data_IF_326159288554
#
_entry.id   IF_326159288554
#
_cell.length_a   1.000
_cell.length_b   1.000
_cell.length_c   1.000
_cell.angle_alpha   90.00
_cell.angle_beta   90.00
_cell.angle_gamma   90.00
#
_symmetry.space_group_name_H-M   'P 1'
#
loop_
_entity.id
_entity.type
_entity.pdbx_description
1 polymer ?
#
# COMPACT_ATOMS: atom_id res chain seq x y z
N UNK A 1 -50.72 30.92 38.02
CA UNK A 1 -52.09 30.49 37.52
C UNK A 1 -53.45 31.04 36.62
N UNK A 2 -54.45 30.94 36.06
CA UNK A 2 -55.51 31.19 35.19
C UNK A 2 -54.11 30.73 33.78
N UNK A 3 -54.73 29.45 32.89
CA UNK A 3 -56.35 29.81 32.41
C UNK A 3 -56.10 30.01 31.01
N UNK A 4 -55.90 29.58 29.65
CA UNK A 4 -56.34 28.59 29.07
C UNK A 4 -57.83 28.70 27.85
N UNK A 5 -58.24 27.87 26.85
CA UNK A 5 -58.85 28.17 25.78
C UNK A 5 -57.69 28.56 24.91
N UNK A 6 -58.09 27.92 23.54
CA UNK A 6 -59.20 26.75 22.92
C UNK A 6 -59.80 27.29 21.69
N UNK A 7 -59.07 26.88 20.52
CA UNK A 7 -60.61 26.02 19.69
C UNK A 7 -59.80 26.09 18.15
N UNK A 8 -60.18 25.22 17.28
CA UNK A 8 -59.55 24.95 16.13
C UNK A 8 -60.36 25.94 14.91
N UNK A 9 -59.65 25.19 13.68
CA UNK A 9 -60.42 25.96 12.02
C UNK A 9 -59.84 24.81 11.59
N UNK A 10 -60.70 24.13 10.51
CA UNK A 10 -59.87 23.10 9.62
C UNK A 10 -60.27 23.86 7.89
N UNK A 11 -59.82 23.44 7.29
CA UNK A 11 -59.39 24.38 6.03
C UNK A 11 -59.29 23.33 4.88
N UNK A 12 -59.02 22.53 4.35
CA UNK A 12 -58.99 21.55 3.58
C UNK A 12 -58.75 22.09 2.37
N UNK A 13 -57.80 21.59 1.42
CA UNK A 13 -57.75 21.62 0.04
C UNK A 13 -56.81 20.38 -0.75
N UNK A 14 -56.75 19.24 -0.71
CA UNK A 14 -56.32 18.54 -1.19
C UNK A 14 -56.31 18.51 -2.97
N UNK A 15 -55.19 18.44 -3.75
CA UNK A 15 -54.69 17.99 -4.99
C UNK A 15 -54.07 16.79 -5.22
N UNK A 16 -54.24 15.41 -5.86
CA UNK A 16 -53.84 14.31 -5.81
C UNK A 16 -52.89 14.32 -7.03
N UNK A 17 -51.98 13.72 -6.83
CA UNK A 17 -50.88 12.79 -7.87
C UNK A 17 -50.68 12.73 -8.90
N UNK A 18 -49.71 11.95 -9.50
CA UNK A 18 -48.94 10.47 -9.37
C UNK A 18 -47.75 10.33 -8.65
N UNK A 19 -47.41 9.11 -8.52
CA UNK A 19 -45.67 8.75 -7.93
C UNK A 19 -45.33 8.27 -9.54
N UNK A 20 -43.87 7.59 -8.76
CA UNK A 20 -42.84 6.93 -9.14
C UNK A 20 -41.98 7.48 -10.10
N UNK A 21 -40.68 6.69 -10.29
CA UNK A 21 -39.52 7.59 -10.83
C UNK A 21 -38.48 7.92 -10.58
N UNK A 22 -37.99 7.16 -9.66
CA UNK A 22 -35.78 6.84 -9.83
C UNK A 22 -35.21 7.93 -10.21
N UNK A 23 -33.97 8.30 -9.21
CA UNK A 23 -32.50 7.88 -9.77
C UNK A 23 -31.99 9.12 -8.42
N UNK A 24 -30.49 8.97 -8.01
CA UNK A 24 -29.95 7.75 -7.64
C UNK A 24 -29.30 7.83 -6.22
N UNK A 25 -29.11 7.21 -5.25
CA UNK A 25 -28.02 6.98 -4.70
C UNK A 25 -26.85 6.51 -5.22
N UNK A 26 -25.63 7.01 -5.44
CA UNK A 26 -24.45 6.82 -6.22
C UNK A 26 -24.11 5.77 -4.60
N UNK A 27 -24.00 5.12 -3.90
CA UNK A 27 -22.96 3.97 -4.14
C UNK A 27 -21.62 4.52 -3.44
N UNK A 28 -21.42 3.82 -1.89
CA UNK A 28 -22.13 2.51 -1.53
C UNK A 28 -21.77 1.55 -2.98
N UNK A 29 -20.54 1.19 -3.43
CA UNK A 29 -19.98 0.55 -4.26
C UNK A 29 -19.99 -0.28 -3.48
N UNK A 30 -20.64 -1.75 -3.59
CA UNK A 30 -20.16 -2.98 -2.92
C UNK A 30 -18.50 -3.19 -3.57
N UNK A 31 -17.85 -2.75 -2.63
CA UNK A 31 -16.76 -3.80 -2.64
C UNK A 31 -17.01 -5.18 -2.23
N UNK A 32 -17.72 -5.97 -2.86
CA UNK A 32 -18.00 -7.44 -3.01
C UNK A 32 -16.88 -7.70 -2.85
N UNK A 33 -16.32 -8.33 -1.68
CA UNK A 33 -15.26 -9.22 -1.40
C UNK A 33 -14.93 -10.15 -2.52
N UNK A 34 -14.27 -9.90 -3.46
CA UNK A 34 -13.71 -10.08 -4.85
C UNK A 34 -12.83 -11.05 -4.88
N UNK A 35 -12.85 -12.09 -4.21
CA UNK A 35 -11.70 -13.13 -4.30
C UNK A 35 -10.39 -12.69 -5.37
N UNK A 36 -9.16 -12.08 -4.36
CA UNK A 36 -8.13 -11.27 -4.69
C UNK A 36 -7.36 -12.26 -3.90
N UNK A 37 -6.27 -12.88 -4.54
CA UNK A 37 -4.85 -13.53 -3.79
C UNK A 37 -4.57 -13.09 -2.39
N UNK A 38 -4.82 -14.20 -1.65
CA UNK A 38 -3.92 -14.24 -0.19
C UNK A 38 -2.41 -14.51 -0.95
N UNK A 39 -1.42 -13.65 0.17
CA UNK A 39 -0.21 -14.33 0.14
C UNK A 39 -0.19 -15.66 1.02
N UNK A 40 0.96 -16.42 0.73
CA UNK A 40 1.04 -17.90 1.44
C UNK A 40 2.12 -17.33 2.46
N UNK A 41 2.49 -18.46 3.62
CA UNK A 41 3.24 -18.52 4.59
C UNK A 41 4.67 -17.56 4.14
N UNK A 42 5.15 -17.28 2.86
CA UNK A 42 6.32 -17.02 2.56
C UNK A 42 6.38 -15.38 1.79
N UNK A 43 5.18 -15.26 1.53
CA UNK A 43 4.66 -13.96 0.54
C UNK A 43 4.81 -14.08 -0.57
N UNK A 44 4.08 -15.06 -0.72
CA UNK A 44 3.94 -15.66 -2.78
C UNK A 44 2.44 -15.42 -3.09
N UNK A 45 1.65 -14.78 -3.95
CA UNK A 45 0.13 -15.02 -4.51
C UNK A 45 -0.11 -16.67 -4.39
N UNK A 46 -1.13 -16.93 -3.60
CA UNK A 46 -1.89 -18.04 -3.54
C UNK A 46 -2.85 -18.42 -4.13
N UNK A 47 -3.23 -17.28 -5.12
CA UNK A 47 -4.54 -17.65 -6.18
C UNK A 47 -4.61 -18.11 -7.54
N UNK A 48 -3.62 -18.99 -7.86
CA UNK A 48 -2.92 -19.63 -9.01
C UNK A 48 -3.51 -19.16 -10.25
N UNK A 49 -3.08 -17.74 -10.47
CA UNK A 49 -2.90 -17.16 -11.82
C UNK A 49 -1.92 -18.30 -12.60
N UNK A 50 -2.18 -19.62 -13.03
CA UNK A 50 -1.86 -20.50 -13.92
C UNK A 50 -0.34 -20.61 -13.99
N UNK A 51 0.31 -21.19 -13.19
CA UNK A 51 2.18 -21.56 -13.29
C UNK A 51 3.00 -21.60 -12.88
N UNK A 52 2.87 -22.91 -11.83
CA UNK A 52 4.52 -23.34 -11.73
C UNK A 52 5.21 -22.62 -11.64
N UNK A 53 5.80 -22.14 -10.29
CA UNK A 53 7.55 -20.98 -10.15
C UNK A 53 7.42 -19.82 -11.82
N UNK A 54 6.17 -18.45 -11.32
CA UNK A 54 6.62 -17.65 -11.64
C UNK A 54 8.29 -17.32 -11.59
N UNK A 55 8.87 -18.26 -12.42
CA UNK A 55 10.30 -17.99 -13.06
C UNK A 55 10.23 -16.50 -13.27
N UNK A 56 9.87 -15.84 -12.94
CA UNK A 56 9.67 -14.18 -13.20
C UNK A 56 11.37 -13.86 -13.97
N UNK A 57 11.74 -14.63 -15.41
CA UNK A 57 12.96 -13.97 -15.87
C UNK A 57 13.12 -13.48 -16.42
N UNK A 58 12.40 -12.41 -16.62
CA UNK A 58 12.30 -10.56 -16.80
C UNK A 58 11.21 -10.32 -16.06
N UNK A 59 11.02 -8.82 -15.65
CA UNK A 59 10.15 -8.14 -15.46
C UNK A 59 9.12 -7.72 -16.56
N UNK A 60 8.08 -7.59 -16.29
CA UNK A 60 6.94 -6.94 -17.70
C UNK A 60 6.84 -5.69 -18.21
N UNK A 61 8.40 -5.03 -17.42
CA UNK A 61 8.27 -3.94 -17.81
C UNK A 61 9.71 -3.87 -17.65
N UNK A 62 10.18 -2.52 -18.07
CA UNK A 62 11.96 -1.98 -17.71
C UNK A 62 12.33 -1.81 -16.51
N UNK A 63 13.14 -2.42 -15.87
CA UNK A 63 14.03 -2.40 -14.49
C UNK A 63 15.21 -1.60 -14.96
N UNK A 64 14.96 -0.48 -13.82
CA UNK A 64 16.82 -0.10 -13.68
C UNK A 64 17.23 0.11 -12.37
N UNK A 65 17.92 -0.51 -11.66
CA UNK A 65 19.09 -0.74 -10.75
C UNK A 65 19.91 0.44 -10.87
N UNK A 66 20.24 0.99 -9.29
CA UNK A 66 20.71 1.59 -8.93
C UNK A 66 22.21 1.34 -8.84
N UNK A 67 23.02 2.49 -7.74
CA UNK A 67 24.55 1.68 -7.20
C UNK A 67 24.05 1.48 -6.07
N UNK A 68 24.84 -0.17 -5.75
CA UNK A 68 24.78 -0.62 -4.30
C UNK A 68 25.40 0.00 -3.25
N UNK A 69 24.55 -0.04 -1.92
CA UNK A 69 25.16 1.48 -1.04
C UNK A 69 25.19 0.07 0.35
N UNK A 70 26.42 0.31 1.19
CA UNK A 70 26.24 -0.76 2.21
C UNK A 70 25.79 0.15 3.15
N UNK A 71 24.78 -0.23 4.51
CA UNK A 71 24.84 -0.22 5.96
C UNK A 71 25.10 -0.92 7.19
N UNK A 72 25.89 -0.09 8.11
CA UNK A 72 26.40 -1.32 9.08
C UNK A 72 24.68 -1.38 9.97
N UNK A 73 24.55 -2.75 10.17
CA UNK A 73 23.58 -2.69 10.94
C UNK A 73 24.04 -2.33 12.16
N UNK A 74 22.65 -2.47 13.31
CA UNK A 74 23.13 -2.23 14.71
C UNK A 74 23.93 -3.40 15.47
N UNK A 75 23.82 -5.03 14.74
CA UNK A 75 24.37 -6.10 15.43
C UNK A 75 26.28 -6.36 15.05
N UNK A 76 26.16 -5.01 14.07
CA UNK A 76 27.34 -5.31 13.36
C UNK A 76 27.87 -5.63 12.02
N UNK A 77 26.81 -6.50 11.57
CA UNK A 77 27.23 -7.06 10.03
C UNK A 77 26.87 -5.51 9.06
N UNK A 78 27.35 -6.16 8.32
CA UNK A 78 26.93 -4.77 6.96
C UNK A 78 25.91 -5.47 6.08
N UNK A 79 25.24 -4.72 5.45
CA UNK A 79 24.38 -4.87 4.51
C UNK A 79 24.31 -3.90 3.43
N UNK A 80 23.69 -4.46 2.13
CA UNK A 80 23.94 -3.70 0.41
C UNK A 80 22.32 -3.80 0.22
N UNK A 81 22.29 -2.50 -0.34
CA UNK A 81 20.71 -1.79 -0.83
C UNK A 81 20.76 -1.13 -2.13
N UNK A 82 19.94 -1.96 -3.10
CA UNK A 82 19.71 -1.03 -4.27
C UNK A 82 18.18 -0.08 -4.19
N UNK A 83 18.26 0.53 -4.28
CA UNK A 83 16.80 1.13 -5.08
C UNK A 83 16.66 0.97 -6.72
N UNK A 84 15.86 0.45 -6.91
CA UNK A 84 15.11 -0.13 -8.20
C UNK A 84 14.15 0.72 -8.82
N UNK A 85 14.18 1.27 -10.39
CA UNK A 85 13.51 2.36 -10.23
C UNK A 85 12.47 1.31 -11.68
N UNK A 86 11.40 1.68 -11.79
CA UNK A 86 10.65 0.93 -13.11
C UNK A 86 9.68 1.82 -13.56
N UNK A 87 10.49 2.63 -14.83
CA UNK A 87 9.47 3.42 -15.03
C UNK A 87 8.25 4.09 -15.91
N UNK A 88 7.88 2.31 -16.23
CA UNK A 88 6.37 2.20 -17.04
C UNK A 88 5.39 1.91 -15.52
N UNK A 89 5.60 1.74 -14.41
CA UNK A 89 5.02 1.51 -13.34
C UNK A 89 4.73 -0.48 -13.48
N UNK A 90 4.11 -1.06 -13.09
CA UNK A 90 3.18 -2.29 -13.63
C UNK A 90 3.91 -3.35 -12.92
N UNK A 91 4.83 -3.07 -11.86
CA UNK A 91 5.07 -4.24 -10.89
C UNK A 91 4.53 -3.82 -9.76
N UNK A 92 3.72 -4.82 -8.92
CA UNK A 92 3.38 -5.54 -8.44
C UNK A 92 4.20 -6.04 -6.85
N UNK A 93 3.97 -6.15 -5.72
CA UNK A 93 4.20 -6.71 -4.72
C UNK A 93 5.04 -7.78 -4.57
N UNK A 94 4.73 -8.74 -5.49
CA UNK A 94 4.77 -10.47 -5.70
C UNK A 94 5.69 -10.40 -6.65
N UNK A 95 6.12 -9.43 -7.51
CA UNK A 95 7.06 -9.23 -8.58
C UNK A 95 8.16 -8.40 -8.28
N UNK A 96 7.83 -7.76 -7.26
CA UNK A 96 9.08 -7.08 -6.96
C UNK A 96 9.27 -8.26 -5.61
N UNK A 97 9.62 -8.81 -5.14
CA UNK A 97 9.95 -9.75 -4.04
C UNK A 97 10.48 -10.70 -5.14
N UNK A 98 10.37 -11.21 -5.80
CA UNK A 98 10.94 -12.20 -6.61
C UNK A 98 11.82 -11.59 -8.30
N UNK A 99 12.00 -10.13 -8.23
CA UNK A 99 12.91 -9.84 -8.72
C UNK A 99 14.27 -9.27 -7.97
N UNK A 100 13.87 -8.97 -6.83
CA UNK A 100 15.26 -8.74 -5.57
C UNK A 100 15.56 -10.60 -5.52
N UNK A 101 15.03 -11.34 -5.28
CA UNK A 101 15.40 -12.66 -5.17
C UNK A 101 16.41 -13.00 -6.71
N UNK A 102 15.78 -12.88 -7.41
CA UNK A 102 16.20 -13.06 -9.17
C UNK A 102 17.99 -12.71 -9.23
N UNK A 103 17.98 -10.87 -7.95
CA UNK A 103 18.99 -10.71 -8.15
C UNK A 103 20.01 -11.08 -7.11
N UNK A 104 19.86 -12.28 -6.08
CA UNK A 104 20.45 -12.76 -5.08
C UNK A 104 20.38 -11.99 -3.98
N UNK A 105 19.38 -11.01 -3.77
CA UNK A 105 18.75 -10.23 -2.46
C UNK A 105 17.34 -10.45 -2.05
N UNK A 106 16.42 -9.53 -1.02
CA UNK A 106 15.09 -9.64 -1.11
C UNK A 106 14.71 -8.24 -0.93
N UNK A 107 13.32 -8.07 -1.05
CA UNK A 107 12.77 -6.73 -0.70
C UNK A 107 13.06 -6.43 0.84
N UNK A 108 13.83 -4.94 0.64
CA UNK A 108 14.18 -4.82 1.74
C UNK A 108 13.08 -4.71 3.43
N UNK A 109 14.22 -4.99 4.55
CA UNK A 109 13.50 -5.34 5.33
C UNK A 109 13.92 -4.18 7.01
N UNK A 110 13.29 -3.94 7.52
CA UNK A 110 13.68 -2.55 8.15
C UNK A 110 13.74 -2.58 9.72
N UNK A 111 15.18 -2.84 10.51
CA UNK A 111 15.08 -3.18 11.83
C UNK A 111 14.91 -2.12 12.83
N UNK A 112 15.28 -1.05 12.52
CA UNK A 112 15.98 0.34 13.04
C UNK A 112 15.44 1.46 12.17
N UNK A 113 15.36 2.69 13.39
CA UNK A 113 15.07 4.39 12.75
C UNK A 113 16.27 4.64 11.62
N UNK A 114 17.69 4.12 12.25
CA UNK A 114 18.98 4.57 10.83
C UNK A 114 18.67 3.71 9.84
N UNK A 115 18.85 2.65 9.44
CA UNK A 115 18.22 1.81 8.53
C UNK A 115 17.25 2.32 7.37
N UNK A 116 15.56 2.11 8.48
CA UNK A 116 14.94 3.00 7.51
C UNK A 116 15.38 4.42 7.04
N UNK A 117 15.63 5.44 7.86
CA UNK A 117 16.47 6.19 7.20
C UNK A 117 17.18 6.52 6.41
N UNK A 118 18.49 5.43 6.34
CA UNK A 118 19.55 5.28 5.27
C UNK A 118 18.90 4.90 3.97
N UNK A 119 17.69 3.56 4.09
CA UNK A 119 16.90 3.22 2.62
C UNK A 119 16.34 4.14 2.58
N UNK A 120 15.28 5.14 2.63
CA UNK A 120 14.64 6.48 2.31
C UNK A 120 15.74 7.23 1.91
N UNK A 121 16.91 7.25 2.37
CA UNK A 121 17.60 8.61 1.24
C UNK A 121 18.05 7.76 0.11
N UNK A 122 17.90 6.53 -0.07
CA UNK A 122 18.36 6.02 -1.50
C UNK A 122 16.91 6.63 -2.26
N UNK A 123 15.92 6.55 -1.91
CA UNK A 123 14.45 6.52 -3.06
C UNK A 123 13.96 8.26 -2.75
N UNK A 124 14.52 8.97 -2.12
CA UNK A 124 13.89 10.64 -1.94
C UNK A 124 13.79 10.93 -3.58
N UNK A 125 14.32 10.94 -4.60
CA UNK A 125 14.20 11.22 -6.01
C UNK A 125 12.06 10.82 -6.47
N UNK A 126 11.56 11.85 -6.21
CA UNK A 126 10.13 11.79 -6.93
C UNK A 126 10.03 10.48 -7.70
N UNK A 127 11.11 10.32 -8.77
CA UNK A 127 10.86 8.87 -9.76
C UNK A 127 10.87 7.80 -9.19
N UNK A 128 10.95 7.47 -7.97
CA UNK A 128 10.62 6.49 -7.24
C UNK A 128 9.08 6.29 -6.55
N UNK A 129 8.21 7.09 -6.85
CA UNK A 129 6.82 7.46 -6.14
C UNK A 129 5.91 7.87 -7.04
N UNK A 130 4.53 6.86 -7.26
CA UNK A 130 3.49 7.17 -7.43
C UNK A 130 2.75 8.51 -6.86
N UNK A 131 2.53 9.93 -7.17
CA UNK A 131 1.33 10.40 -6.75
C UNK A 131 0.02 10.56 -7.21
N UNK A 132 -0.95 10.18 -6.30
CA UNK A 132 -1.87 9.95 -6.33
C UNK A 132 -2.61 11.59 -7.64
N UNK A 133 -3.66 11.56 -8.34
CA UNK A 133 -4.49 12.77 -8.59
C UNK A 133 -5.24 13.12 -7.48
N UNK A 134 -6.35 14.18 -7.64
CA UNK A 134 -7.11 14.72 -6.94
C UNK A 134 -8.13 13.73 -6.62
N UNK A 135 -8.36 12.61 -7.04
CA UNK A 135 -9.37 11.30 -6.55
C UNK A 135 -8.66 11.08 -5.63
N UNK A 136 -8.10 10.66 -5.20
CA UNK A 136 -6.78 10.57 -3.92
C UNK A 136 -6.63 11.66 -3.20
N UNK A 137 -6.94 12.67 -3.22
CA UNK A 137 -5.97 13.72 -2.53
C UNK A 137 -4.61 13.94 -2.75
N UNK A 138 -3.93 13.41 -3.83
CA UNK A 138 -2.50 13.48 -4.28
C UNK A 138 -1.27 12.89 -3.58
N UNK A 139 -1.90 12.42 -2.35
CA UNK A 139 -1.05 11.02 -1.66
C UNK A 139 -0.10 10.55 -2.58
N UNK A 140 0.93 10.20 -1.65
CA UNK A 140 2.31 9.31 -2.39
C UNK A 140 2.44 8.00 -1.95
N UNK A 141 2.82 6.80 -2.55
CA UNK A 141 3.12 5.72 -2.16
C UNK A 141 4.43 4.78 -2.71
N UNK A 142 4.83 4.04 -2.08
CA UNK A 142 6.40 3.74 -2.78
C UNK A 142 7.48 4.47 -2.31
N UNK A 143 8.65 3.77 -2.56
CA UNK A 143 8.55 2.29 -2.83
C UNK A 143 8.27 0.98 -2.28
N UNK A 144 7.78 0.05 -3.14
CA UNK A 144 7.97 -1.17 -2.00
C UNK A 144 8.88 -1.38 -1.42
N UNK A 145 8.94 -2.26 -0.07
CA UNK A 145 9.67 -3.18 1.24
C UNK A 145 9.10 -4.59 1.32
N UNK A 146 9.89 -5.20 2.40
CA UNK A 146 9.34 -6.41 2.15
C UNK A 146 8.63 -6.85 3.10
N UNK A 147 7.56 -5.91 4.01
CA UNK A 147 7.04 -5.99 4.92
C UNK A 147 5.66 -6.96 4.23
N UNK A 148 4.80 -8.06 4.75
CA UNK A 148 3.79 -8.73 4.13
C UNK A 148 2.78 -9.13 5.49
N UNK A 149 1.58 -9.15 5.16
CA UNK A 149 0.79 -9.96 6.12
C UNK A 149 0.23 -11.48 4.83
N UNK A 150 0.54 -12.32 6.05
CA UNK A 150 0.00 -13.76 4.87
C UNK A 150 -1.65 -14.03 5.17
N UNK A 151 -2.69 -14.98 4.16
CA UNK A 151 -3.76 -14.91 4.13
C UNK A 151 -4.07 -15.41 5.65
N UNK A 152 -5.40 -15.16 6.18
CA UNK A 152 -5.50 -15.30 7.48
C UNK A 152 -5.46 -14.36 8.29
N UNK A 153 -4.11 -13.53 8.33
CA UNK A 153 -3.43 -12.72 9.59
C UNK A 153 -4.16 -12.01 10.33
N UNK A 154 -4.20 -11.11 10.96
CA UNK A 154 -4.78 -10.33 11.94
C UNK A 154 -4.94 -9.24 11.54
N UNK A 155 -5.88 -8.62 10.90
CA UNK A 155 -6.09 -7.02 10.34
C UNK A 155 -6.55 -6.02 11.26
N UNK A 156 -6.33 -4.90 11.57
CA UNK A 156 -5.45 -4.19 10.21
C UNK A 156 -3.66 -4.45 10.93
N UNK A 157 -3.35 -4.54 12.08
CA UNK A 157 -1.62 -4.27 12.38
C UNK A 157 -1.58 -5.91 13.41
N UNK A 158 -1.88 -6.95 12.79
CA UNK A 158 -1.16 -8.10 12.86
C UNK A 158 -0.90 -8.91 11.97
N UNK A 159 0.09 -10.06 12.55
CA UNK A 159 0.45 -10.73 11.49
C UNK A 159 1.64 -10.21 10.87
N UNK A 160 1.66 -9.10 10.55
CA UNK A 160 3.07 -8.57 9.43
C UNK A 160 4.42 -9.31 10.15
N UNK A 161 5.54 -9.63 8.80
CA UNK A 161 6.30 -10.60 8.28
C UNK A 161 7.36 -9.96 7.47
N UNK A 162 8.73 -9.69 7.85
CA UNK A 162 9.09 -9.61 6.68
C UNK A 162 9.66 -10.84 6.26
N UNK A 163 9.97 -10.52 4.82
CA UNK A 163 10.81 -11.59 3.57
C UNK A 163 11.81 -12.36 3.67
N UNK A 164 12.88 -11.60 4.70
CA UNK A 164 13.51 -12.16 5.34
C UNK A 164 13.66 -13.37 6.42
N UNK A 165 12.15 -13.45 6.93
CA UNK A 165 12.14 -13.89 8.40
C UNK A 165 12.88 -13.68 9.29
N UNK A 166 13.33 -12.56 9.42
CA UNK A 166 13.52 -11.51 10.75
C UNK A 166 12.42 -11.52 11.35
N UNK A 167 12.22 -10.77 13.11
CA UNK A 167 11.68 -10.42 13.75
C UNK A 167 10.84 -9.08 13.68
N UNK A 168 9.01 -9.01 13.60
CA UNK A 168 8.71 -7.78 13.31
C UNK A 168 8.74 -7.49 14.80
N UNK A 169 9.93 -6.36 14.62
CA UNK A 169 10.04 -5.54 16.33
C UNK A 169 10.37 -4.35 15.98
N UNK A 170 10.14 -3.82 14.78
CA UNK A 170 10.35 -2.57 14.11
C UNK A 170 8.71 -1.85 13.10
N UNK A 171 8.64 -0.62 13.63
CA UNK A 171 7.53 -0.45 12.70
C UNK A 171 7.88 1.31 12.49
N UNK A 172 7.35 1.54 11.04
CA UNK A 172 7.23 3.13 10.25
C UNK A 172 6.25 3.76 9.76
N UNK A 173 4.80 3.26 11.06
CA UNK A 173 3.96 3.35 9.97
C UNK A 173 3.42 4.87 9.67
N UNK A 174 2.61 5.17 8.86
CA UNK A 174 2.34 6.80 8.75
C UNK A 174 1.47 7.07 9.70
N UNK A 175 0.99 8.17 10.57
CA UNK A 175 0.00 8.61 11.19
C UNK A 175 -0.97 9.93 10.40
N UNK A 176 -1.68 10.10 11.39
CA UNK A 176 -2.77 11.99 10.91
C UNK A 176 -1.91 12.88 11.19
N UNK A 177 -1.66 13.74 10.42
CA UNK A 177 -1.36 15.27 10.84
C UNK A 177 0.00 15.07 10.66
N UNK A 178 0.97 14.45 9.89
CA UNK A 178 2.11 14.51 9.66
C UNK A 178 2.63 15.35 8.49
N UNK A 179 3.36 16.14 8.70
CA UNK A 179 4.04 17.12 8.07
C UNK A 179 4.35 16.61 6.57
N UNK A 180 3.08 17.95 6.05
CA UNK A 180 3.04 17.62 4.58
C UNK A 180 2.04 16.65 3.92
N UNK A 181 1.02 16.20 5.31
CA UNK A 181 0.08 15.74 4.72
C UNK A 181 -1.10 16.68 4.58
N UNK A 182 -1.69 16.45 3.37
CA UNK A 182 -2.95 17.34 2.45
C UNK A 182 -4.12 16.43 2.88
N UNK A 183 -4.12 15.05 3.10
CA UNK A 183 -5.34 14.18 2.95
C UNK A 183 -6.42 14.63 4.04
N UNK A 184 -7.48 14.72 3.77
CA UNK A 184 -8.23 15.18 4.81
C UNK A 184 -9.07 13.89 5.50
N UNK A 185 -8.60 12.49 4.62
CA UNK A 185 -8.86 11.45 5.36
C UNK A 185 -8.21 10.76 6.68
N UNK A 186 -8.25 10.46 7.46
CA UNK A 186 -7.60 9.36 8.60
C UNK A 186 -6.17 9.08 7.30
N UNK A 187 -5.09 9.02 8.19
CA UNK A 187 -4.05 8.26 7.31
C UNK A 187 -2.65 7.28 8.48
N UNK A 188 -3.55 7.18 9.50
CA UNK A 188 -2.84 6.31 10.02
C UNK A 188 -2.75 5.04 9.59
N UNK A 189 -1.80 4.17 9.89
CA UNK A 189 -1.76 2.70 9.26
C UNK A 189 -1.02 2.13 10.43
N UNK A 190 -1.16 0.61 10.14
CA UNK A 190 -1.75 -0.04 8.68
C UNK A 190 -3.31 -0.14 8.91
N UNK A 191 -4.54 0.47 8.15
CA UNK A 191 -5.57 0.18 8.53
C UNK A 191 -6.55 -0.45 7.60
N UNK A 192 -6.02 -1.46 6.80
CA UNK A 192 -6.90 -2.35 6.00
C UNK A 192 -7.98 -1.70 5.66
N UNK A 193 -8.09 -0.27 4.75
CA UNK A 193 -9.15 -0.17 4.53
C UNK A 193 -9.55 -0.34 3.08
N UNK A 194 -9.17 -1.28 2.60
CA UNK A 194 -9.77 -2.34 1.28
C UNK A 194 -10.39 -3.40 1.57
N UNK A 195 -9.98 -4.07 3.20
CA UNK A 195 -10.20 -5.29 3.34
C UNK A 195 -9.18 -6.30 2.78
N UNK A 196 -8.12 -5.89 2.05
CA UNK A 196 -7.00 -6.81 1.58
C UNK A 196 -5.73 -5.88 1.26
N UNK A 197 -5.42 -5.08 2.16
CA UNK A 197 -4.06 -4.60 2.28
C UNK A 197 -2.86 -5.17 3.39
N UNK A 198 -2.00 -5.98 2.33
CA UNK A 198 -1.37 -7.32 3.00
C UNK A 198 -0.11 -7.02 2.63
N UNK A 199 0.09 -5.88 2.08
CA UNK A 199 1.84 -5.77 2.18
C UNK A 199 2.13 -3.70 2.41
N UNK A 200 3.29 -3.67 2.76
CA UNK A 200 3.70 -2.32 2.62
C UNK A 200 4.92 -1.38 1.71
N UNK A 201 4.53 -0.40 1.78
CA UNK A 201 5.43 0.61 0.87
C UNK A 201 5.97 1.97 1.89
N UNK A 202 6.43 2.61 1.00
CA UNK A 202 6.86 3.90 1.57
C UNK A 202 5.52 4.73 1.40
N UNK A 203 4.69 5.97 2.03
CA UNK A 203 3.91 6.74 1.90
C UNK A 203 3.31 7.31 2.77
N UNK A 204 1.65 7.27 1.78
CA UNK A 204 0.61 7.89 2.69
C UNK A 204 0.81 9.49 3.24
N UNK A 205 1.49 10.12 2.34
CA UNK A 205 1.73 11.76 2.44
C UNK A 205 1.92 12.22 1.32
N UNK A 206 1.28 12.81 0.74
CA UNK A 206 1.61 14.20 -0.39
C UNK A 206 3.41 14.65 -0.96
N UNK A 207 4.33 14.27 -0.25
CA UNK A 207 5.45 14.25 -0.26
C UNK A 207 6.29 13.02 -0.04
N UNK A 208 7.55 12.87 -0.65
CA UNK A 208 8.02 11.36 -0.27
C UNK A 208 8.45 11.48 1.25
N UNK A 209 8.08 10.64 1.75
CA UNK A 209 8.53 10.36 3.27
C UNK A 209 8.67 8.93 3.33
N UNK A 210 9.50 8.67 5.07
CA UNK A 210 10.33 7.77 5.49
C UNK A 210 9.36 6.70 5.86
N UNK A 211 7.60 7.06 6.48
CA UNK A 211 6.88 6.20 6.83
C UNK A 211 6.26 5.41 5.97
N UNK A 212 5.19 4.34 6.36
CA UNK A 212 4.76 3.24 5.40
C UNK A 212 3.37 3.19 5.68
N UNK A 213 2.59 2.83 4.36
CA UNK A 213 1.39 2.48 4.55
C UNK A 213 1.25 1.15 4.08
N UNK A 214 -0.33 0.53 4.32
CA UNK A 214 -0.73 -0.54 3.61
C UNK A 214 -1.02 -0.60 2.32
N UNK A 215 -0.63 -2.34 1.73
CA UNK A 215 -1.40 -1.65 0.06
C UNK A 215 -1.95 -3.06 -0.17
N UNK A 216 -2.21 -3.30 -0.99
CA UNK A 216 -3.13 -4.74 -1.33
C UNK A 216 -2.05 -5.41 -2.25
N UNK A 217 -1.62 -6.65 -1.85
CA UNK A 217 0.23 -6.73 -2.66
C UNK A 217 -0.34 -6.91 -4.41
N UNK A 218 -1.55 -6.89 -5.07
CA UNK A 218 -1.84 -6.35 -6.20
C UNK A 218 -1.56 -5.14 -6.87
N UNK A 219 -1.68 -4.46 -5.88
CA UNK A 219 -1.26 -2.99 -6.91
C UNK A 219 -0.50 -3.13 -7.33
N UNK A 220 -0.55 -1.61 -8.63
CA UNK A 220 0.85 -2.02 -9.39
C UNK A 220 0.74 -2.98 -10.55
N UNK A 221 0.06 -3.69 -10.02
CA UNK A 221 -0.56 -5.09 -11.56
C UNK A 221 -0.12 -4.48 -12.61
N UNK A 222 0.33 -4.62 -14.03
CA UNK A 222 0.75 -4.17 -15.14
C UNK A 222 -0.80 -4.91 -15.99
N UNK A 223 -1.44 -3.84 -16.19
CA UNK A 223 -3.02 -4.24 -16.86
C UNK A 223 -3.65 -4.07 -15.84
N UNK A 224 -3.61 -3.97 -14.81
CA UNK A 224 -5.21 -4.31 -14.03
C UNK A 224 -5.46 -3.00 -13.93
N UNK A 225 -6.88 -2.92 -13.97
CA UNK A 225 -7.78 -1.99 -13.62
C UNK A 225 -8.01 -1.06 -11.87
N UNK A 226 -7.19 -1.74 -11.57
CA UNK A 226 -7.38 -1.51 -9.54
C UNK A 226 -6.33 0.02 -10.32
N UNK A 227 -6.84 1.28 -9.64
CA UNK A 227 -6.00 2.64 -9.45
C UNK A 227 -4.63 2.30 -8.61
N UNK A 228 -3.87 3.24 -9.24
CA UNK A 228 -2.58 3.15 -8.30
C UNK A 228 -0.92 2.50 -9.20
N UNK A 229 0.08 2.97 -9.08
CA UNK A 229 1.40 2.49 -9.47
C UNK A 229 2.28 2.35 -7.88
N UNK A 230 3.60 1.82 -8.57
CA UNK A 230 4.61 1.60 -7.51
C UNK A 230 5.55 1.46 -8.90
N UNK A 231 6.56 2.82 -8.51
CA UNK A 231 7.48 2.89 -9.77
C UNK A 231 8.84 2.41 -8.99
N UNK A 232 8.78 2.09 -7.86
CA UNK A 232 10.14 1.32 -7.56
C UNK A 232 10.03 0.33 -6.21
N UNK A 233 11.26 -0.23 -5.90
CA UNK A 233 11.25 -0.93 -4.44
C UNK A 233 12.94 -1.04 -4.71
N UNK A 234 13.04 -1.31 -3.34
CA UNK A 234 14.55 -1.92 -2.34
C UNK A 234 14.96 -2.97 -2.45
N UNK A 235 16.44 -3.45 -2.67
CA UNK A 235 16.96 -4.77 -2.41
C UNK A 235 17.35 -4.45 -1.63
N UNK A 236 17.31 -5.50 -0.74
CA UNK A 236 18.30 -5.51 0.62
C UNK A 236 19.41 -7.09 0.27
N UNK A 237 20.84 -7.25 0.83
CA UNK A 237 21.52 -8.12 0.81
C UNK A 237 22.34 -8.15 1.23
N UNK A 238 22.58 -9.56 2.02
CA UNK A 238 23.12 -10.18 2.93
C UNK A 238 24.76 -9.52 2.78
N UNK A 239 25.17 -9.22 1.86
CA UNK A 239 26.83 -9.06 0.72
C UNK A 239 26.75 -8.67 -0.28
N UNK A 240 27.55 -8.24 -1.37
CA UNK A 240 27.51 -6.97 -1.42
C UNK A 240 27.62 -8.05 -2.89
N UNK A 241 26.57 -6.85 -3.87
CA UNK A 241 26.06 -8.07 -5.11
C UNK A 241 27.52 -8.14 -6.12
N UNK A 242 27.31 -8.94 -6.99
CA UNK A 242 28.26 -9.56 -7.71
C UNK A 242 28.04 -7.88 -9.29
#
# INVERSE_FOLDING_TARGET
MNQGFGRMGQGSSSFGGPGMGSRGGMMGQNMRGGQGGGLDANGNDATGMAGSNITFQSAPVPVKRGKAQSFRLPNGQTHWYEAVYTPQGGINWSQAKALAEQAGGYLVTLHSHQENDFVFGLIQDRKYWYGWDSSHNGVMNGPFIGAYQPQGAREPDGGWRWVSGEPWSYTNWAYDGMPGDKDPRPNTQPNDSTGNQNVAAFGEVNIPVATWGDFPHRFSSYRSPFDGKAYGFVIEYNAEPQ
#
